data_IF_084928711396
#
_entry.id   IF_084928711396
#
_cell.length_a   1.000
_cell.length_b   1.000
_cell.length_c   1.000
_cell.angle_alpha   90.00
_cell.angle_beta   90.00
_cell.angle_gamma   90.00
#
_symmetry.space_group_name_H-M   'P 1'
#
loop_
_entity.id
_entity.type
_entity.pdbx_description
1 polymer ?
#
# COMPACT_ATOMS: atom_id res chain seq x y z
N UNK A 1 0.38 7.92 3.52
CA UNK A 1 1.04 8.30 2.67
C UNK A 1 1.98 9.95 3.06
N UNK A 2 0.95 10.98 3.17
CA UNK A 2 1.03 12.16 4.08
C UNK A 2 2.05 12.30 4.87
N UNK A 3 2.21 11.42 6.22
CA UNK A 3 3.65 11.25 7.31
C UNK A 3 4.80 11.09 6.40
N UNK A 4 4.72 10.06 5.62
CA UNK A 4 6.19 9.78 4.66
C UNK A 4 6.03 11.01 3.83
N UNK A 5 5.51 11.55 3.24
CA UNK A 5 5.80 12.33 1.93
C UNK A 5 6.14 13.72 2.40
N UNK A 6 6.03 13.98 3.66
CA UNK A 6 6.06 14.99 4.42
C UNK A 6 5.02 16.31 3.47
N UNK A 7 3.74 15.84 2.85
CA UNK A 7 3.00 16.51 1.89
C UNK A 7 1.61 16.46 2.15
N UNK A 8 0.91 17.34 1.96
CA UNK A 8 -0.25 16.96 2.14
C UNK A 8 -1.25 16.12 0.87
N UNK A 9 -2.06 14.97 0.48
CA UNK A 9 -2.14 14.33 -0.41
C UNK A 9 -3.80 14.72 -0.45
N UNK A 10 -4.12 15.63 -1.26
CA UNK A 10 -5.73 16.32 -1.48
C UNK A 10 -6.21 15.13 -2.23
N UNK A 11 -7.78 14.78 -1.53
CA UNK A 11 -8.61 13.98 -2.03
C UNK A 11 -10.15 14.40 -2.00
N UNK A 12 -10.66 13.89 -3.10
CA UNK A 12 -12.06 14.20 -3.07
C UNK A 12 -13.01 12.76 -2.84
N UNK A 13 -14.16 13.06 -2.70
CA UNK A 13 -15.16 11.94 -2.18
C UNK A 13 -16.07 11.87 -3.63
N UNK A 14 -15.92 10.61 -4.24
CA UNK A 14 -16.66 10.73 -5.53
C UNK A 14 -17.61 9.49 -5.72
N UNK A 15 -18.52 9.21 -6.20
CA UNK A 15 -19.58 7.81 -6.13
C UNK A 15 -18.68 6.26 -6.29
N UNK A 16 -19.43 5.27 -5.53
CA UNK A 16 -18.79 4.30 -5.57
C UNK A 16 -18.18 3.26 -7.09
N UNK A 17 -17.20 2.80 -6.89
CA UNK A 17 -17.01 2.25 -8.21
C UNK A 17 -17.63 0.76 -8.31
N UNK A 18 -18.29 0.77 -9.27
CA UNK A 18 -18.83 -0.52 -9.31
C UNK A 18 -17.77 -1.81 -9.46
N UNK A 19 -18.55 -2.85 -8.49
CA UNK A 19 -17.90 -4.24 -8.15
C UNK A 19 -17.15 -3.81 -6.71
N UNK A 20 -17.13 -2.73 -5.80
CA UNK A 20 -15.83 -2.37 -4.93
C UNK A 20 -17.18 -2.96 -3.90
N UNK A 21 -16.15 -4.50 -2.71
CA UNK A 21 -16.43 -4.64 -1.47
C UNK A 21 -16.76 -3.39 -0.40
N UNK A 22 -17.84 -3.42 0.44
CA UNK A 22 -17.39 -2.72 1.69
C UNK A 22 -16.01 -2.63 2.57
N UNK A 23 -15.30 -3.99 2.90
CA UNK A 23 -13.95 -4.02 3.84
C UNK A 23 -13.50 -5.76 3.09
N UNK A 24 -12.27 -5.85 2.99
CA UNK A 24 -12.01 -7.10 2.91
C UNK A 24 -10.88 -7.19 3.57
N UNK A 25 -10.54 -8.01 4.64
CA UNK A 25 -9.04 -8.40 5.32
C UNK A 25 -8.77 -9.74 5.24
N UNK A 26 -7.77 -10.61 5.53
CA UNK A 26 -7.45 -11.97 5.77
C UNK A 26 -7.38 -12.01 7.20
N UNK A 27 -7.70 -13.48 7.41
CA UNK A 27 -7.05 -14.38 8.68
C UNK A 27 -5.68 -14.96 8.17
N UNK A 28 -4.70 -14.57 8.95
CA UNK A 28 -3.47 -15.30 8.37
C UNK A 28 -3.15 -16.62 9.21
N UNK A 29 -3.86 -17.07 10.46
CA UNK A 29 -3.25 -17.98 10.94
C UNK A 29 -3.04 -19.36 10.06
N UNK A 30 -3.77 -19.15 8.69
CA UNK A 30 -3.00 -20.91 8.37
C UNK A 30 -1.95 -20.30 7.64
N UNK A 31 -1.93 -19.45 7.36
CA UNK A 31 -0.30 -19.29 6.83
C UNK A 31 0.63 -19.60 7.13
N UNK A 32 0.27 -18.56 8.62
CA UNK A 32 1.65 -19.21 9.85
C UNK A 32 1.79 -20.38 10.15
N UNK A 33 0.75 -20.81 10.43
CA UNK A 33 1.23 -22.48 11.01
C UNK A 33 1.06 -23.51 9.88
N UNK A 34 0.89 -23.45 8.73
CA UNK A 34 1.48 -24.69 7.68
C UNK A 34 2.82 -24.07 7.03
N UNK A 35 2.76 -22.22 7.07
CA UNK A 35 4.63 -22.05 6.60
C UNK A 35 5.19 -21.61 7.23
N UNK A 36 4.93 -21.23 8.40
CA UNK A 36 5.80 -20.45 9.48
C UNK A 36 5.86 -19.00 8.90
N UNK A 37 5.04 -18.17 7.96
CA UNK A 37 5.10 -17.57 7.37
C UNK A 37 4.06 -16.19 8.05
N UNK A 38 4.69 -14.96 8.57
CA UNK A 38 4.14 -13.67 8.82
C UNK A 38 4.47 -12.69 8.16
N UNK A 39 3.69 -11.82 7.83
CA UNK A 39 4.19 -10.01 7.27
C UNK A 39 4.43 -9.40 8.40
N UNK A 40 5.78 -8.92 8.13
CA UNK A 40 6.91 -8.59 9.00
C UNK A 40 6.84 -6.63 9.23
N UNK A 41 5.78 -6.52 7.88
CA UNK A 41 6.16 -5.10 7.47
C UNK A 41 4.72 -4.80 7.95
N UNK A 42 4.64 -2.99 8.71
CA UNK A 42 3.24 -2.01 9.22
C UNK A 42 3.03 -1.33 7.74
N UNK A 43 1.64 -0.29 8.05
CA UNK A 43 1.17 -0.18 6.89
C UNK A 43 2.29 1.59 7.03
N UNK A 44 2.94 1.37 7.92
CA UNK A 44 4.29 2.55 7.13
C UNK A 44 5.66 2.63 6.68
N UNK A 45 5.66 1.35 6.83
CA UNK A 45 7.11 0.59 6.12
C UNK A 45 6.56 0.67 4.76
N UNK A 46 5.02 0.19 4.61
CA UNK A 46 4.63 -0.01 3.33
C UNK A 46 4.41 1.98 2.32
N UNK A 47 4.06 2.57 3.21
CA UNK A 47 4.21 4.07 2.39
C UNK A 47 6.06 4.68 2.58
N UNK A 48 6.62 4.14 3.19
CA UNK A 48 7.86 4.51 2.97
C UNK A 48 8.59 3.82 1.95
N UNK A 49 8.09 2.60 1.89
CA UNK A 49 9.08 2.08 0.47
C UNK A 49 8.56 2.69 -0.76
N UNK A 50 7.22 2.54 -1.00
CA UNK A 50 6.44 3.12 -2.52
C UNK A 50 6.81 4.50 -2.15
N UNK A 51 6.87 5.40 -0.84
CA UNK A 51 7.08 6.43 -1.15
C UNK A 51 8.95 6.91 -1.86
N UNK A 52 9.74 6.03 -1.50
CA UNK A 52 10.93 6.44 -2.30
C UNK A 52 11.07 5.85 -2.99
N UNK A 53 10.67 4.59 -3.70
CA UNK A 53 10.29 4.48 -4.87
C UNK A 53 9.93 5.87 -5.94
N UNK A 54 8.74 6.13 -5.33
CA UNK A 54 7.87 6.90 -6.43
C UNK A 54 9.20 8.23 -6.37
N UNK A 55 9.79 8.52 -5.31
CA UNK A 55 10.83 9.72 -5.45
C UNK A 55 11.88 9.82 -6.44
N UNK A 56 12.48 8.21 -6.81
CA UNK A 56 13.59 7.97 -7.45
C UNK A 56 12.96 7.59 -8.98
N UNK A 57 11.93 7.44 -9.14
CA UNK A 57 11.33 6.82 -10.10
C UNK A 57 10.18 7.58 -10.69
N UNK A 58 9.95 8.95 -10.72
CA UNK A 58 8.89 9.80 -10.66
C UNK A 58 8.04 9.44 -11.97
N UNK A 59 8.91 9.04 -13.26
CA UNK A 59 7.96 8.88 -14.16
C UNK A 59 8.27 6.85 -14.35
N UNK A 60 8.30 6.07 -13.20
CA UNK A 60 8.23 4.86 -13.00
C UNK A 60 9.72 3.75 -13.78
N UNK A 61 9.93 3.17 -14.54
CA UNK A 61 10.69 2.90 -15.53
C UNK A 61 11.01 3.44 -16.42
N UNK A 62 12.02 3.62 -16.88
CA UNK A 62 12.75 4.19 -18.40
C UNK A 62 12.11 2.71 -19.39
N UNK A 63 11.54 3.29 -20.46
CA UNK A 63 11.37 2.41 -21.69
C UNK A 63 12.97 2.22 -21.78
N UNK A 64 13.63 0.93 -22.33
CA UNK A 64 14.85 0.79 -23.05
C UNK A 64 14.71 0.83 -24.12
#
# INVERSE_FOLDING_TARGET
FEKTSGKPVPYEIVDRRPGDVATSYANPAKAHDLLGFEAERDLGDMCRDAWNWQQRNPMGFKNG
#
